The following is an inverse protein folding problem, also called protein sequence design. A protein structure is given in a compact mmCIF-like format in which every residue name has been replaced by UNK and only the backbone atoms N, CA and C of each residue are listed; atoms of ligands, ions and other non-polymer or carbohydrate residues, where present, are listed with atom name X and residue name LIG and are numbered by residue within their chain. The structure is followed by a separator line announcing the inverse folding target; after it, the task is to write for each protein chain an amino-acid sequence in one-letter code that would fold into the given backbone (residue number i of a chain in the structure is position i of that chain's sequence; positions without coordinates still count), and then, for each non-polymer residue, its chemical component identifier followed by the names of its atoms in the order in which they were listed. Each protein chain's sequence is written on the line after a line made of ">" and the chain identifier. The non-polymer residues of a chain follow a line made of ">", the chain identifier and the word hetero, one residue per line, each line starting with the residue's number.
data_IF_500441618861
#
_entry.id   IF_500441618861
#
_cell.length_a   1.000
_cell.length_b   1.000
_cell.length_c   1.000
_cell.angle_alpha   90.00
_cell.angle_beta   90.00
_cell.angle_gamma   90.00
#
_symmetry.space_group_name_H-M   'P 1'
#
loop_
_entity.id
_entity.type
_entity.pdbx_description
1 polymer ?
#
# COMPACT_ATOMS: atom_id res chain seq x y z
N UNK A 1 7.01 4.18 31.82
CA UNK A 1 6.28 6.11 32.27
C UNK A 1 6.73 6.94 31.01
N UNK A 2 5.95 6.67 29.60
CA UNK A 2 5.82 7.79 28.95
C UNK A 2 5.81 8.59 29.29
N UNK A 3 6.59 10.07 28.60
CA UNK A 3 5.87 11.91 28.52
C UNK A 3 6.50 11.94 27.19
N UNK A 4 6.91 11.87 25.93
CA UNK A 4 6.30 12.58 24.88
C UNK A 4 4.99 12.13 23.76
N UNK A 5 4.12 12.65 23.81
CA UNK A 5 2.85 12.95 23.24
C UNK A 5 1.34 13.57 23.56
N UNK A 6 1.90 14.70 24.08
CA UNK A 6 0.90 15.33 24.40
C UNK A 6 1.22 16.88 24.21
N UNK A 7 0.66 17.56 23.33
CA UNK A 7 0.43 18.76 22.68
C UNK A 7 -0.71 19.18 21.57
N UNK A 8 -1.95 18.23 22.19
CA UNK A 8 -2.93 19.02 21.77
C UNK A 8 -3.02 20.01 21.45
N UNK A 9 -4.89 20.56 20.53
CA UNK A 9 -5.33 21.97 19.86
C UNK A 9 -5.31 22.64 21.38
N UNK A 10 -5.08 22.19 22.92
CA UNK A 10 -5.83 22.76 23.96
C UNK A 10 -4.03 23.43 24.88
N UNK A 11 -3.53 22.55 24.11
CA UNK A 11 -1.83 23.33 24.40
C UNK A 11 -1.77 24.33 23.94
N UNK A 12 -1.98 24.55 22.60
CA UNK A 12 -1.39 25.43 21.56
C UNK A 12 -1.93 26.15 22.13
N UNK A 13 -3.47 26.73 21.91
CA UNK A 13 -4.43 27.49 22.76
C UNK A 13 -4.24 28.03 24.00
N UNK A 14 -3.56 27.38 25.00
CA UNK A 14 -3.07 27.80 26.16
C UNK A 14 -1.93 28.79 26.19
N UNK A 15 -0.59 27.93 25.65
CA UNK A 15 0.55 29.11 25.07
C UNK A 15 0.37 30.15 24.54
N UNK A 16 -0.74 30.70 23.15
CA UNK A 16 -1.48 31.49 22.39
C UNK A 16 -2.20 32.50 23.50
N UNK A 17 -3.15 32.13 23.91
CA UNK A 17 -3.64 32.67 24.98
C UNK A 17 -2.80 33.35 25.68
N UNK A 18 -1.94 33.02 26.71
CA UNK A 18 -0.96 33.70 27.62
C UNK A 18 0.57 34.60 26.36
N UNK A 19 0.68 34.34 25.44
CA UNK A 19 1.52 34.86 24.69
C UNK A 19 0.93 35.81 24.01
N UNK A 20 -0.40 36.31 23.56
CA UNK A 20 -1.06 37.70 22.44
C UNK A 20 -2.12 37.76 23.45
N UNK A 21 -2.31 37.17 24.27
CA UNK A 21 -3.68 37.27 24.88
C UNK A 21 -5.35 36.83 24.22
N UNK A 22 -6.63 36.56 25.44
CA UNK A 22 -7.55 35.69 24.59
C UNK A 22 -8.08 36.08 23.42
N UNK A 23 -8.34 37.48 23.45
CA UNK A 23 -8.88 37.44 22.32
C UNK A 23 -8.49 37.75 20.89
N UNK A 24 -6.77 38.17 20.61
CA UNK A 24 -5.67 37.67 20.01
C UNK A 24 -5.77 36.44 19.48
N UNK A 25 -5.16 35.41 20.41
CA UNK A 25 -5.36 34.00 20.59
C UNK A 25 -6.62 33.29 19.97
N UNK A 26 -7.65 33.98 20.05
CA UNK A 26 -9.27 33.37 19.16
C UNK A 26 -9.08 33.28 18.21
N UNK A 27 -8.63 34.85 17.59
CA UNK A 27 -8.61 35.30 16.26
C UNK A 27 -7.33 34.20 15.39
N UNK A 28 -6.34 34.33 16.32
CA UNK A 28 -5.07 33.30 15.56
C UNK A 28 -5.63 31.94 15.04
N UNK A 29 -6.45 30.87 16.06
CA UNK A 29 -6.79 29.97 16.31
C UNK A 29 -7.75 29.60 15.45
N UNK A 30 -9.04 30.36 15.61
CA UNK A 30 -9.56 30.57 14.02
C UNK A 30 -9.45 30.56 12.69
N UNK A 31 -8.38 31.67 12.70
CA UNK A 31 -7.59 31.25 11.24
C UNK A 31 -6.78 30.37 10.99
N UNK A 32 -5.96 29.62 11.77
CA UNK A 32 -5.78 28.36 12.01
C UNK A 32 -6.53 27.21 11.64
N UNK A 33 -7.84 26.95 12.61
CA UNK A 33 -8.87 26.17 12.30
C UNK A 33 -9.29 26.42 10.87
N UNK A 34 -9.20 27.31 10.61
CA UNK A 34 -9.67 27.59 8.61
C UNK A 34 -9.16 27.12 7.61
N UNK A 35 -7.69 27.21 7.93
CA UNK A 35 -6.22 26.92 7.59
C UNK A 35 -6.27 25.35 7.37
N UNK A 36 -6.62 24.23 8.70
CA UNK A 36 -7.04 23.24 8.92
C UNK A 36 -7.87 22.49 8.48
N UNK A 37 -9.06 23.19 8.42
CA UNK A 37 -10.48 22.81 7.49
C UNK A 37 -9.56 21.95 6.34
N UNK A 38 -9.05 21.29 5.67
CA UNK A 38 -9.12 20.55 4.59
C UNK A 38 -10.27 20.60 3.80
N UNK A 39 -10.92 21.08 3.07
CA UNK A 39 -12.07 21.71 2.37
C UNK A 39 -12.85 20.11 2.04
N UNK A 40 -13.75 19.44 2.19
CA UNK A 40 -14.13 17.92 2.10
C UNK A 40 -14.09 18.10 0.97
N UNK A 41 -13.72 19.36 -0.38
CA UNK A 41 -13.16 18.96 -1.89
C UNK A 41 -11.77 18.24 -1.92
N UNK A 42 -11.21 18.44 -0.77
CA UNK A 42 -9.77 18.15 -0.60
C UNK A 42 -9.78 16.59 -1.10
N UNK A 43 -10.65 15.42 -0.29
CA UNK A 43 -10.92 14.24 -0.66
C UNK A 43 -11.34 14.13 -1.98
N UNK A 44 -11.69 14.86 -2.75
CA UNK A 44 -12.42 14.92 -4.29
C UNK A 44 -11.57 14.67 -4.57
N UNK A 45 -10.30 15.20 -4.43
CA UNK A 45 -8.84 15.49 -5.34
C UNK A 45 -8.22 14.04 -6.00
N UNK A 46 -8.46 12.62 -5.11
CA UNK A 46 -7.83 12.05 -5.08
C UNK A 46 -8.53 10.88 -5.25
N UNK A 47 -10.06 10.79 -5.40
CA UNK A 47 -11.15 10.32 -6.30
C UNK A 47 -10.94 9.32 -7.34
N UNK A 48 -11.16 8.35 -8.05
CA UNK A 48 -11.36 7.99 -9.48
C UNK A 48 -12.73 8.44 -10.09
N UNK A 49 -12.19 9.38 -11.23
CA UNK A 49 -13.27 9.72 -12.16
C UNK A 49 -14.47 8.80 -12.56
N UNK A 50 -14.53 7.65 -12.42
CA UNK A 50 -15.34 6.43 -12.92
C UNK A 50 -16.28 6.66 -11.71
N UNK A 51 -15.48 6.42 -10.23
CA UNK A 51 -16.22 6.31 -8.90
C UNK A 51 -16.97 7.59 -8.40
N UNK A 52 -16.83 8.52 -9.14
CA UNK A 52 -17.19 10.45 -8.84
C UNK A 52 -18.25 9.87 -9.96
N UNK A 53 -18.10 9.73 -11.32
CA UNK A 53 -19.36 9.72 -12.04
C UNK A 53 -20.37 9.02 -11.76
N UNK A 54 -20.23 7.93 -11.50
CA UNK A 54 -21.52 6.77 -11.13
C UNK A 54 -22.10 7.30 -10.04
N UNK A 55 -21.24 8.17 -8.66
CA UNK A 55 -22.60 8.80 -8.24
C UNK A 55 -23.15 10.11 -8.47
N UNK A 56 -22.68 10.59 -9.62
CA UNK A 56 -22.79 11.84 -9.88
C UNK A 56 -24.03 11.77 -11.25
N UNK A 57 -23.97 10.51 -12.09
CA UNK A 57 -24.91 10.71 -12.74
C UNK A 57 -26.73 10.56 -12.05
N UNK A 58 -26.91 10.37 -11.19
CA UNK A 58 -28.42 10.87 -10.95
C UNK A 58 -28.92 11.77 -10.31
N UNK A 59 -27.38 12.79 -10.10
CA UNK A 59 -28.09 14.21 -9.25
C UNK A 59 -28.34 15.06 -10.17
N UNK A 60 -29.13 16.13 -9.63
CA UNK A 60 -29.28 17.09 -10.57
C UNK A 60 -28.11 18.23 -11.43
N UNK A 61 -28.64 18.29 -12.81
CA UNK A 61 -26.72 18.86 -13.37
C UNK A 61 -26.52 20.41 -12.82
N UNK A 62 -27.29 21.22 -11.83
CA UNK A 62 -26.59 22.12 -11.40
C UNK A 62 -25.46 21.78 -9.95
N UNK A 63 -26.06 20.41 -9.65
CA UNK A 63 -25.18 19.97 -8.69
C UNK A 63 -23.44 19.00 -8.78
N UNK A 64 -24.33 18.72 -10.19
CA UNK A 64 -22.90 18.60 -10.88
C UNK A 64 -21.72 19.63 -11.03
N UNK A 65 -22.57 20.46 -12.07
CA UNK A 65 -21.72 21.40 -12.64
C UNK A 65 -20.85 21.88 -11.16
N UNK A 66 -21.78 22.00 -10.46
CA UNK A 66 -20.87 22.37 -9.05
C UNK A 66 -19.81 21.92 -8.36
N UNK A 67 -19.72 20.44 -8.53
CA UNK A 67 -18.62 19.69 -7.63
C UNK A 67 -17.69 19.93 -8.78
N UNK A 68 -17.76 19.68 -10.18
CA UNK A 68 -17.38 19.95 -11.53
C UNK A 68 -16.14 20.97 -11.17
N UNK A 69 -16.50 22.41 -10.67
CA UNK A 69 -15.83 23.57 -10.66
C UNK A 69 -14.80 23.17 -9.33
N UNK A 70 -15.43 22.32 -8.35
CA UNK A 70 -13.88 22.58 -7.35
C UNK A 70 -13.04 21.41 -7.50
N UNK A 71 -12.73 20.45 -8.57
CA UNK A 71 -12.00 19.77 -9.06
C UNK A 71 -11.27 20.22 -9.73
N UNK A 72 -9.89 19.57 -9.89
CA UNK A 72 -8.78 20.01 -10.94
C UNK A 72 -9.15 19.84 -12.17
N UNK A 73 -8.81 20.45 -13.46
CA UNK A 73 -9.69 20.33 -14.27
C UNK A 73 -9.01 18.67 -15.63
N UNK A 74 -8.19 18.01 -14.19
CA UNK A 74 -8.29 16.84 -15.19
C UNK A 74 -9.15 15.88 -14.86
N UNK A 75 -9.39 16.06 -13.77
CA UNK A 75 -10.59 15.51 -12.48
C UNK A 75 -11.53 15.34 -13.17
N UNK A 76 -11.99 16.90 -13.56
CA UNK A 76 -13.51 16.96 -13.73
C UNK A 76 -13.65 16.73 -15.33
N UNK A 77 -12.35 16.95 -16.60
CA UNK A 77 -12.80 16.30 -17.99
C UNK A 77 -13.08 14.64 -17.67
N UNK A 78 -12.40 13.84 -16.78
CA UNK A 78 -12.69 12.48 -16.47
C UNK A 78 -14.20 12.33 -16.11
N UNK A 79 -14.20 12.96 -15.39
CA UNK A 79 -15.87 12.74 -14.94
C UNK A 79 -16.95 13.20 -15.94
N UNK A 80 -16.94 14.17 -16.49
CA UNK A 80 -17.48 14.62 -17.72
C UNK A 80 -17.66 13.73 -18.68
N UNK A 81 -16.46 13.28 -18.84
CA UNK A 81 -16.50 12.38 -20.18
C UNK A 81 -17.39 10.88 -19.76
N UNK A 82 -17.27 10.32 -18.70
CA UNK A 82 -18.46 9.35 -18.09
C UNK A 82 -19.84 9.35 -18.31
N UNK A 83 -20.50 11.01 -18.16
CA UNK A 83 -21.83 11.28 -18.05
C UNK A 83 -21.92 10.83 -19.15
N UNK A 84 -23.80 11.20 -19.47
CA UNK A 84 -24.31 11.02 -20.57
C UNK A 84 -24.10 11.94 -21.80
N UNK A 85 -24.18 12.26 -22.69
CA UNK A 85 -24.20 12.84 -23.96
C UNK A 85 -24.87 14.19 -23.56
N UNK A 86 -26.02 13.89 -22.95
CA UNK A 86 -27.32 14.92 -22.71
C UNK A 86 -26.93 15.73 -21.19
N UNK A 87 -26.47 14.97 -20.20
CA UNK A 87 -26.08 15.88 -19.40
C UNK A 87 -24.52 16.82 -19.17
N UNK A 88 -23.55 15.49 -20.06
CA UNK A 88 -22.48 17.10 -20.79
C UNK A 88 -22.87 17.95 -21.24
N UNK A 89 -23.79 18.05 -22.10
CA UNK A 89 -24.24 19.51 -22.52
C UNK A 89 -24.95 20.23 -21.64
N UNK A 90 -25.50 20.05 -20.98
CA UNK A 90 -26.56 20.70 -19.54
C UNK A 90 -25.50 21.27 -18.57
N UNK A 91 -24.35 20.72 -18.26
CA UNK A 91 -23.58 20.44 -17.54
C UNK A 91 -22.42 21.35 -17.48
N UNK A 92 -21.94 21.37 -18.96
CA UNK A 92 -21.16 22.09 -19.30
C UNK A 92 -21.14 23.87 -19.73
N UNK A 93 -22.90 23.83 -19.77
CA UNK A 93 -23.76 25.32 -19.71
C UNK A 93 -23.49 25.83 -18.74
N UNK A 94 -23.78 25.28 -18.23
CA UNK A 94 -24.07 25.61 -16.34
C UNK A 94 -22.81 25.89 -15.78
N UNK A 95 -21.83 25.14 -15.87
CA UNK A 95 -20.27 25.76 -15.48
C UNK A 95 -20.20 26.84 -16.08
N UNK A 96 -20.51 27.39 -17.64
CA UNK A 96 -20.33 28.38 -18.16
C UNK A 96 -20.75 29.56 -17.97
N UNK A 97 -22.10 29.47 -17.38
CA UNK A 97 -22.67 30.50 -17.05
C UNK A 97 -23.23 31.06 -15.28
N UNK A 98 -22.75 29.73 -14.61
CA UNK A 98 -22.41 30.03 -13.01
C UNK A 98 -21.59 31.12 -12.51
N UNK A 99 -22.08 32.00 -11.83
CA UNK A 99 -21.52 32.90 -10.61
C UNK A 99 -21.17 32.73 -9.00
N UNK A 100 -21.31 33.42 -8.56
CA UNK A 100 -20.32 33.06 -7.29
C UNK A 100 -21.72 32.17 -6.46
N UNK A 101 -20.84 31.85 -5.61
CA UNK A 101 -21.92 30.44 -5.00
C UNK A 101 -21.87 30.71 -3.45
N UNK A 102 -22.31 30.80 -2.85
CA UNK A 102 -22.78 30.91 -1.53
C UNK A 102 -22.01 30.24 -0.72
N UNK A 103 -20.98 30.21 0.30
CA UNK A 103 -20.19 29.52 1.22
C UNK A 103 -20.73 28.30 1.79
N UNK A 104 -22.06 28.51 2.06
CA UNK A 104 -23.15 27.51 2.87
C UNK A 104 -23.34 26.69 2.12
N UNK A 105 -23.66 26.64 0.74
CA UNK A 105 -24.12 25.57 -0.40
C UNK A 105 -22.94 24.84 -0.55
N UNK A 106 -21.60 25.01 -0.93
CA UNK A 106 -20.54 24.60 -0.39
C UNK A 106 -20.03 23.24 0.39
N UNK A 107 -20.62 23.67 1.83
CA UNK A 107 -20.24 23.15 2.94
C UNK A 107 -21.10 22.06 3.08
N UNK A 108 -22.78 22.44 2.72
CA UNK A 108 -23.73 21.40 2.88
C UNK A 108 -23.72 20.18 1.54
N UNK A 109 -23.04 20.64 0.83
CA UNK A 109 -22.68 19.49 -0.60
C UNK A 109 -21.55 18.86 -0.42
N UNK A 110 -20.21 19.21 0.84
CA UNK A 110 -19.07 18.26 1.12
C UNK A 110 -19.44 17.48 2.28
N UNK A 111 -20.68 17.79 2.92
CA UNK A 111 -20.89 16.87 4.15
C UNK A 111 -21.35 15.72 3.37
N UNK A 112 -22.59 16.30 2.46
CA UNK A 112 -23.45 14.79 1.84
C UNK A 112 -22.50 13.98 0.98
N UNK A 113 -21.39 14.43 0.22
CA UNK A 113 -20.08 13.78 -0.26
C UNK A 113 -19.28 12.97 0.48
N UNK A 114 -19.07 13.85 1.61
CA UNK A 114 -18.35 12.91 2.89
C UNK A 114 -19.19 11.27 3.38
N UNK A 115 -20.09 11.90 4.01
CA UNK A 115 -21.38 10.78 4.30
C UNK A 115 -21.42 9.82 3.49
N UNK A 116 -21.72 10.24 1.86
CA UNK A 116 -21.64 9.00 1.22
C UNK A 116 -20.61 8.05 0.35
N UNK A 117 -19.60 8.95 0.48
CA UNK A 117 -18.01 8.32 0.39
C UNK A 117 -17.23 7.12 1.32
N UNK A 118 -18.10 7.92 2.79
CA UNK A 118 -17.42 7.10 4.02
C UNK A 118 -18.30 5.66 3.83
N UNK A 119 -19.48 5.87 3.48
CA UNK A 119 -20.65 5.05 3.39
C UNK A 119 -20.14 3.46 2.15
N UNK A 120 -19.86 4.28 1.53
CA UNK A 120 -19.29 3.56 0.01
C UNK A 120 -18.04 3.17 -0.06
N UNK A 121 -16.95 3.67 0.61
CA UNK A 121 -15.66 3.47 0.99
C UNK A 121 -15.63 1.92 2.15
N UNK A 122 -16.89 1.57 2.74
CA UNK A 122 -16.94 0.56 3.42
C UNK A 122 -17.21 -0.52 3.05
N UNK A 123 -17.22 -0.62 1.06
CA UNK A 123 -17.03 -1.83 0.47
C UNK A 123 -15.55 -2.06 0.03
N UNK A 124 -15.27 -0.65 -0.40
CA UNK A 124 -13.88 -0.65 -0.93
C UNK A 124 -13.00 0.10 -0.45
N UNK A 125 -12.64 0.41 0.59
CA UNK A 125 -11.42 1.04 1.06
C UNK A 125 -10.15 0.64 0.08
N UNK A 126 -9.53 1.08 -0.35
CA UNK A 126 -8.23 1.52 -1.36
C UNK A 126 -7.50 1.19 -0.27
N UNK A 127 -7.19 0.06 0.27
CA UNK A 127 -6.63 -0.01 1.55
C UNK A 127 -4.93 0.45 1.63
N UNK A 128 -5.58 1.99 2.23
CA UNK A 128 -4.10 2.72 2.41
C UNK A 128 -3.35 2.50 3.55
N UNK A 129 -3.77 1.35 3.92
CA UNK A 129 -2.91 0.46 5.21
C UNK A 129 -2.83 -1.31 5.65
N UNK A 130 -2.78 -2.02 5.97
CA UNK A 130 -2.22 -3.07 6.16
C UNK A 130 -1.12 -3.73 6.34
N UNK A 131 -1.40 -5.29 6.48
CA UNK A 131 0.01 -6.05 6.48
C UNK A 131 0.89 -5.76 4.77
N UNK A 132 0.14 -5.13 3.93
CA UNK A 132 0.90 -4.89 2.78
C UNK A 132 1.90 -3.54 3.01
N UNK A 133 1.06 -2.53 3.24
CA UNK A 133 1.87 -1.42 3.46
C UNK A 133 2.60 -0.90 4.45
N UNK A 134 2.08 -1.89 5.24
CA UNK A 134 3.40 -1.95 6.45
C UNK A 134 5.00 -2.83 5.87
N UNK A 135 4.44 -4.09 5.22
CA UNK A 135 5.85 -4.68 4.74
C UNK A 135 6.04 -3.76 3.27
N UNK A 136 5.77 -3.28 2.92
CA UNK A 136 6.42 -2.66 1.72
C UNK A 136 7.16 -1.40 2.35
N UNK A 137 7.15 -0.65 3.32
CA UNK A 137 7.16 0.44 4.03
C UNK A 137 8.56 -0.70 5.12
N UNK A 138 8.38 -1.38 5.99
CA UNK A 138 9.41 -1.96 6.31
C UNK A 138 10.80 -2.86 5.47
N UNK A 139 10.33 -2.95 4.10
CA UNK A 139 11.17 -3.01 3.00
C UNK A 139 12.33 -2.17 2.62
N UNK A 140 11.77 -1.03 3.51
CA UNK A 140 13.15 0.13 2.89
C UNK A 140 13.46 0.79 3.88
N UNK A 141 13.38 0.35 5.43
CA UNK A 141 14.15 0.84 6.69
C UNK A 141 14.94 0.10 6.73
N UNK A 142 15.87 0.02 7.62
CA UNK A 142 16.94 -0.32 8.23
C UNK A 142 16.61 -1.74 9.04
N UNK A 143 17.52 -2.56 8.47
CA UNK A 143 17.24 -4.08 9.18
C UNK A 143 17.26 -4.10 10.86
N UNK A 144 17.55 -2.61 11.50
CA UNK A 144 17.75 -3.14 13.19
C UNK A 144 16.26 -2.40 13.47
N UNK A 145 15.67 -1.32 12.67
CA UNK A 145 14.57 -0.68 12.78
C UNK A 145 13.00 -2.19 12.47
N UNK A 146 13.53 -2.36 11.38
CA UNK A 146 12.73 -3.73 11.01
C UNK A 146 12.13 -4.70 12.09
N UNK A 147 13.00 -5.21 12.33
CA UNK A 147 13.79 -6.25 13.56
C UNK A 147 12.86 -5.86 14.83
N UNK A 148 13.33 -4.74 15.13
CA UNK A 148 12.26 -4.41 16.10
C UNK A 148 10.78 -4.15 16.16
N UNK A 149 10.21 -3.82 14.67
CA UNK A 149 9.20 -3.40 14.64
C UNK A 149 8.19 -4.86 14.70
N UNK A 150 8.64 -5.60 13.80
CA UNK A 150 8.17 -6.78 13.54
C UNK A 150 8.35 -7.64 14.89
N UNK A 151 9.36 -7.59 15.89
CA UNK A 151 8.95 -8.28 17.39
C UNK A 151 8.11 -7.71 18.04
N UNK A 152 7.54 -6.45 17.86
CA UNK A 152 6.84 -5.93 18.46
C UNK A 152 5.33 -5.91 18.21
N UNK A 153 5.43 -6.30 16.84
CA UNK A 153 3.46 -6.83 16.05
C UNK A 153 3.97 -7.87 16.38
N UNK A 154 4.97 -8.78 16.68
CA UNK A 154 4.91 -10.58 17.06
C UNK A 154 4.13 -10.84 18.15
N UNK A 155 4.43 -9.91 19.41
CA UNK A 155 4.08 -9.86 21.03
C UNK A 155 2.58 -9.42 20.82
N UNK A 156 1.89 -8.63 20.23
CA UNK A 156 0.94 -8.22 19.89
C UNK A 156 0.23 -8.85 19.51
N UNK A 157 0.23 -9.45 17.78
CA UNK A 157 -0.59 -10.03 17.19
C UNK A 157 0.64 -11.19 16.01
N UNK A 158 0.42 -12.01 16.65
CA UNK A 158 1.15 -13.35 16.08
C UNK A 158 1.20 -13.38 14.50
N UNK A 159 -0.20 -13.34 14.10
CA UNK A 159 -0.79 -13.98 12.92
C UNK A 159 -0.50 -12.32 11.63
N UNK A 160 -0.58 -11.41 12.39
CA UNK A 160 -0.13 -10.19 11.33
C UNK A 160 0.91 -10.06 11.22
N UNK A 161 1.83 -10.44 12.40
CA UNK A 161 3.22 -10.22 11.97
C UNK A 161 3.81 -11.45 10.71
N UNK A 162 2.96 -12.66 11.25
CA UNK A 162 3.50 -13.49 10.03
C UNK A 162 3.16 -13.28 8.62
N UNK A 163 1.71 -12.76 8.32
CA UNK A 163 1.57 -11.84 7.60
C UNK A 163 2.22 -11.37 6.60
N UNK A 164 2.43 -10.05 7.60
CA UNK A 164 3.40 -8.80 7.14
C UNK A 164 4.72 -9.52 6.64
N UNK A 165 5.46 -10.56 7.50
CA UNK A 165 6.67 -11.51 6.98
C UNK A 165 6.93 -11.78 5.52
N UNK A 166 5.49 -12.69 4.98
CA UNK A 166 5.20 -13.22 4.26
C UNK A 166 4.84 -12.73 3.13
N UNK A 167 4.60 -11.43 3.27
CA UNK A 167 4.57 -9.92 2.20
C UNK A 167 5.74 -9.37 1.60
N UNK A 168 6.84 -9.65 2.70
CA UNK A 168 8.09 -8.81 2.48
C UNK A 168 8.82 -9.96 1.49
N UNK A 169 9.39 -10.90 1.54
CA UNK A 169 10.06 -12.00 0.72
C UNK A 169 9.57 -12.72 -0.33
N UNK A 170 9.04 -12.69 -0.87
CA UNK A 170 8.21 -14.07 -2.49
C UNK A 170 9.00 -14.53 -2.43
N UNK A 171 9.00 -15.70 -3.64
CA UNK A 171 10.15 -17.18 -3.81
C UNK A 171 10.41 -15.97 -4.93
N UNK A 172 9.95 -15.16 -5.74
CA UNK A 172 10.73 -14.44 -6.64
C UNK A 172 11.31 -14.26 -6.66
N UNK A 173 11.76 -13.55 -5.35
CA UNK A 173 13.16 -12.57 -4.46
C UNK A 173 14.52 -13.78 -4.65
N UNK A 174 14.16 -14.60 -4.80
CA UNK A 174 15.05 -15.60 -5.03
C UNK A 174 16.24 -15.01 -5.90
N UNK A 175 15.98 -14.51 -6.67
CA UNK A 175 17.18 -13.99 -7.44
C UNK A 175 17.73 -13.20 -6.80
N UNK A 176 17.32 -12.23 -5.78
CA UNK A 176 17.99 -11.49 -4.85
C UNK A 176 19.15 -11.93 -3.80
N UNK A 177 19.05 -13.29 -4.21
CA UNK A 177 20.32 -14.05 -2.95
C UNK A 177 21.72 -14.05 -3.58
N UNK A 178 22.81 -13.86 -3.15
CA UNK A 178 23.68 -14.57 -3.84
C UNK A 178 23.91 -15.92 -3.70
N UNK A 179 24.83 -16.67 -4.80
CA UNK A 179 25.22 -17.65 -5.41
C UNK A 179 25.37 -18.94 -3.76
N UNK A 180 26.03 -18.11 -3.00
CA UNK A 180 26.42 -18.79 -1.50
C UNK A 180 25.01 -19.10 -1.01
N UNK A 181 24.16 -17.84 -0.73
CA UNK A 181 23.31 -18.32 -0.17
C UNK A 181 22.21 -18.81 -0.79
N UNK A 182 21.94 -19.21 -2.18
CA UNK A 182 21.24 -20.26 -2.85
C UNK A 182 22.01 -21.64 -2.80
N UNK A 183 23.08 -21.80 -3.01
CA UNK A 183 23.73 -23.07 -2.59
C UNK A 183 23.83 -23.39 -0.95
N UNK A 184 23.25 -22.78 -0.15
CA UNK A 184 22.90 -23.33 1.39
C UNK A 184 21.37 -23.37 1.64
N UNK A 185 20.78 -22.24 0.95
CA UNK A 185 19.38 -23.00 1.03
C UNK A 185 18.99 -24.79 0.50
N UNK A 186 19.53 -25.00 -1.00
CA UNK A 186 19.47 -26.18 -1.37
C UNK A 186 20.23 -26.88 -1.15
N UNK A 187 20.70 -27.19 0.04
CA UNK A 187 21.60 -28.28 1.10
C UNK A 187 20.26 -28.54 2.37
N UNK A 188 19.29 -27.36 1.97
CA UNK A 188 18.06 -28.20 3.19
C UNK A 188 16.52 -28.14 2.53
N UNK A 189 16.59 -27.95 1.25
CA UNK A 189 15.86 -28.76 0.55
C UNK A 189 15.45 -29.68 -0.27
N UNK A 190 14.64 -30.44 -0.08
CA UNK A 190 14.41 -31.89 -0.97
C UNK A 190 14.32 -31.57 -2.31
N UNK A 191 14.82 -32.44 -3.13
CA UNK A 191 14.70 -32.50 -4.43
C UNK A 191 13.63 -32.10 -5.19
N UNK A 192 12.54 -33.09 -4.46
CA UNK A 192 11.13 -33.12 -4.61
C UNK A 192 10.43 -31.75 -4.54
N UNK A 193 10.74 -31.11 -3.76
CA UNK A 193 10.15 -29.76 -3.17
C UNK A 193 10.63 -28.37 -4.48
N UNK A 194 11.99 -28.67 -4.66
CA UNK A 194 12.69 -27.89 -5.70
C UNK A 194 11.82 -28.30 -7.41
N UNK A 195 11.35 -29.23 -7.65
CA UNK A 195 10.82 -29.81 -8.17
C UNK A 195 9.20 -29.40 -8.70
N UNK A 196 9.05 -29.18 -7.67
CA UNK A 196 7.13 -28.81 -7.73
C UNK A 196 7.77 -27.17 -7.24
N UNK A 197 8.18 -26.20 -6.21
CA UNK A 197 8.22 -24.89 -6.83
C UNK A 197 9.02 -24.53 -8.07
N UNK A 198 9.51 -25.34 -8.74
CA UNK A 198 10.22 -24.92 -10.21
C UNK A 198 8.96 -25.22 -11.45
N UNK A 199 7.80 -25.81 -10.79
CA UNK A 199 6.97 -25.88 -12.16
C UNK A 199 6.17 -24.66 -12.34
N UNK A 200 6.22 -23.90 -11.79
CA UNK A 200 5.39 -22.20 -12.03
C UNK A 200 6.26 -20.49 -12.21
N UNK A 201 7.81 -21.56 -11.74
CA UNK A 201 8.51 -20.34 -11.40
C UNK A 201 8.51 -20.11 -12.73
N UNK A 202 9.16 -18.65 -12.80
CA UNK A 202 9.56 -17.68 -13.94
C UNK A 202 11.22 -18.04 -14.33
N UNK A 203 11.81 -17.87 -15.57
CA UNK A 203 13.03 -18.41 -16.27
C UNK A 203 14.32 -18.00 -15.57
N UNK A 204 14.18 -16.63 -14.56
CA UNK A 204 15.16 -16.15 -14.02
C UNK A 204 15.61 -17.14 -12.45
N UNK A 205 14.19 -17.40 -12.04
CA UNK A 205 14.40 -17.89 -10.75
C UNK A 205 14.37 -19.48 -10.89
N UNK A 206 14.67 -20.33 -12.13
CA UNK A 206 14.63 -21.25 -12.75
C UNK A 206 16.21 -21.22 -13.26
N UNK A 207 16.79 -20.54 -13.31
CA UNK A 207 18.12 -20.14 -14.19
C UNK A 207 19.18 -20.23 -12.61
N UNK A 208 18.72 -19.13 -11.86
CA UNK A 208 19.42 -18.75 -10.63
C UNK A 208 19.31 -20.25 -9.85
N UNK A 209 18.55 -21.22 -9.47
CA UNK A 209 18.68 -22.24 -8.84
C UNK A 209 19.56 -23.12 -10.02
N UNK A 210 19.32 -23.56 -11.40
CA UNK A 210 20.08 -24.42 -12.23
C UNK A 210 21.83 -23.94 -11.93
N UNK A 211 21.81 -22.95 -12.02
CA UNK A 211 23.32 -22.48 -12.27
C UNK A 211 23.91 -22.98 -10.53
N UNK A 212 23.16 -23.00 -9.82
CA UNK A 212 23.84 -23.33 -8.15
C UNK A 212 23.52 -24.45 -7.54
N UNK A 213 23.14 -25.75 -9.22
CA UNK A 213 23.03 -27.01 -8.35
C UNK A 213 24.23 -27.78 -9.54
N UNK A 214 24.69 -28.96 -9.12
CA UNK A 214 25.62 -29.79 -9.47
C UNK A 214 24.58 -30.50 -11.20
N UNK A 215 25.42 -31.11 -11.78
CA UNK A 215 24.59 -31.04 -13.14
C UNK A 215 23.86 -32.48 -13.01
N UNK A 216 24.06 -33.35 -11.92
CA UNK A 216 23.68 -34.55 -11.67
C UNK A 216 22.47 -33.97 -10.83
N UNK A 217 22.19 -33.53 -10.19
CA UNK A 217 21.18 -32.71 -9.13
C UNK A 217 20.22 -31.79 -10.18
N UNK A 218 20.65 -31.44 -10.78
CA UNK A 218 20.00 -30.60 -12.08
C UNK A 218 18.84 -31.87 -12.88
N UNK A 219 19.68 -32.38 -13.75
CA UNK A 219 18.95 -33.96 -14.29
C UNK A 219 18.07 -34.54 -13.00
N UNK A 220 18.21 -34.67 -11.88
CA UNK A 220 17.22 -35.60 -10.97
C UNK A 220 16.15 -34.57 -10.58
N UNK A 221 16.35 -32.44 -10.74
CA UNK A 221 15.16 -32.00 -10.77
C UNK A 221 14.20 -32.06 -11.63
N UNK A 222 14.92 -32.36 -13.19
CA UNK A 222 14.25 -32.34 -14.52
C UNK A 222 13.96 -33.67 -14.91
N UNK A 223 14.12 -34.59 -14.59
CA UNK A 223 13.25 -35.83 -14.17
C UNK A 223 12.19 -36.17 -13.29
N UNK A 224 12.29 -35.51 -12.11
CA UNK A 224 11.30 -35.62 -11.01
C UNK A 224 10.26 -34.30 -11.97
N UNK A 225 10.28 -33.40 -11.82
CA UNK A 225 8.92 -32.49 -13.16
C UNK A 225 8.67 -33.33 -13.89
N UNK A 226 9.56 -34.08 -14.49
CA UNK A 226 8.60 -34.95 -16.00
C UNK A 226 7.77 -36.05 -15.66
N UNK A 227 8.44 -36.55 -14.77
CA UNK A 227 7.94 -37.67 -13.67
C UNK A 227 5.98 -37.51 -13.10
N UNK A 228 6.18 -36.40 -12.63
CA UNK A 228 4.77 -35.69 -11.05
C UNK A 228 4.14 -35.05 -12.24
N UNK A 229 4.04 -34.89 -13.54
CA UNK A 229 3.19 -34.73 -14.62
C UNK A 229 2.06 -33.02 -14.56
N UNK A 230 1.12 -32.92 -14.82
CA UNK A 230 0.64 -31.96 -14.41
C UNK A 230 0.53 -31.66 -12.72
N UNK A 231 0.79 -30.71 -11.86
CA UNK A 231 0.74 -30.38 -10.40
C UNK A 231 -0.55 -29.44 -10.03
N UNK A 232 -1.04 -29.01 -9.36
CA UNK A 232 -1.87 -27.80 -8.68
C UNK A 232 -0.95 -26.80 -8.81
N UNK A 233 -1.93 -26.06 -9.00
CA UNK A 233 -1.42 -24.29 -8.40
C UNK A 233 -0.93 -24.44 -6.38
N UNK A 234 -1.73 -24.67 -6.26
CA UNK A 234 -1.64 -24.75 -4.42
C UNK A 234 -0.65 -25.75 -3.91
N UNK A 235 -0.44 -26.81 -4.91
CA UNK A 235 1.01 -27.40 -4.09
C UNK A 235 2.15 -26.98 -4.85
N UNK A 236 2.11 -26.19 -6.21
CA UNK A 236 3.13 -25.45 -6.50
C UNK A 236 3.22 -24.56 -5.12
N UNK A 237 2.37 -23.44 -4.66
CA UNK A 237 2.69 -22.45 -3.73
C UNK A 237 2.59 -22.69 -2.87
N UNK A 238 2.67 -23.92 -2.18
CA UNK A 238 3.00 -24.51 -0.95
C UNK A 238 4.53 -25.16 -0.98
N UNK A 239 5.03 -25.44 -2.03
CA UNK A 239 6.27 -25.91 -2.11
C UNK A 239 7.07 -24.49 -1.86
N UNK A 240 6.80 -23.66 -2.74
CA UNK A 240 7.05 -22.41 -2.47
C UNK A 240 7.00 -21.46 -1.04
N UNK A 241 6.24 -21.36 -0.67
CA UNK A 241 6.13 -21.53 0.79
C UNK A 241 7.12 -22.00 1.62
N UNK A 242 7.00 -23.62 1.84
CA UNK A 242 8.47 -23.90 2.48
C UNK A 242 9.17 -23.54 2.26
N UNK A 243 9.41 -23.12 0.40
CA UNK A 243 11.76 -22.63 0.50
C UNK A 243 11.51 -21.53 1.10
N UNK A 244 10.59 -20.39 1.07
CA UNK A 244 10.73 -19.40 1.60
C UNK A 244 10.79 -19.18 3.33
N UNK A 245 10.19 -20.50 3.98
CA UNK A 245 10.22 -20.19 4.96
C UNK A 245 11.18 -20.42 5.84
N UNK A 246 12.03 -21.57 4.78
CA UNK A 246 13.51 -22.13 5.27
C UNK A 246 14.86 -20.89 4.82
N UNK A 247 14.61 -20.13 3.42
CA UNK A 247 15.72 -18.61 3.68
C UNK A 247 15.54 -17.87 4.74
N UNK A 248 14.03 -17.36 5.51
CA UNK A 248 14.11 -16.56 6.67
C UNK A 248 14.53 -17.52 7.48
N UNK A 249 14.31 -18.78 7.85
CA UNK A 249 15.29 -19.40 9.20
C UNK A 249 16.44 -19.32 8.96
N UNK A 250 17.29 -19.29 8.25
CA UNK A 250 18.41 -18.81 7.46
C UNK A 250 18.70 -17.47 7.41
N UNK A 251 18.26 -17.01 7.27
CA UNK A 251 18.27 -15.58 7.22
C UNK A 251 18.16 -15.19 8.71
N UNK A 252 17.61 -15.75 9.65
CA UNK A 252 17.98 -15.16 11.07
C UNK A 252 19.06 -15.97 11.78
N UNK A 253 19.36 -17.12 11.20
CA UNK A 253 20.85 -17.36 11.54
C UNK A 253 21.92 -16.90 11.07
N UNK A 254 21.86 -15.60 10.06
CA UNK A 254 23.08 -15.30 9.60
C UNK A 254 23.80 -16.27 8.52
N UNK A 255 23.04 -17.27 7.89
CA UNK A 255 23.68 -17.97 7.07
C UNK A 255 23.58 -17.72 5.42
N UNK A 256 22.09 -16.43 5.38
CA UNK A 256 21.60 -16.18 4.03
C UNK A 256 21.95 -14.80 4.31
N UNK A 257 22.14 -13.94 3.12
CA UNK A 257 22.52 -12.53 3.12
C UNK A 257 21.34 -12.31 1.90
N UNK A 258 20.30 -11.25 2.07
CA UNK A 258 19.14 -10.81 0.89
C UNK A 258 19.89 -9.34 0.58
N UNK A 259 19.98 -9.60 -0.44
CA UNK A 259 20.58 -8.34 -1.05
C UNK A 259 19.51 -6.93 -1.43
N UNK A 260 19.52 -5.87 -1.30
CA UNK A 260 18.64 -4.40 -0.58
C UNK A 260 17.93 -4.65 0.42
N UNK A 261 17.79 -5.50 1.54
CA UNK A 261 17.82 -5.08 3.26
C UNK A 261 18.58 -4.40 3.91
N UNK A 262 19.53 -4.82 3.31
CA UNK A 262 20.60 -3.94 4.00
C UNK A 262 21.26 -2.86 4.04
N UNK A 263 20.90 -1.48 4.30
CA UNK A 263 21.81 -0.47 4.39
C UNK A 263 23.05 -0.49 4.87
N UNK A 264 23.79 -0.45 3.93
CA UNK A 264 25.51 -0.52 3.78
C UNK A 264 25.55 -2.16 3.51
N UNK A 265 26.39 -2.35 2.38
CA UNK A 265 27.37 -3.08 1.70
C UNK A 265 28.36 -3.94 3.13
N UNK A 266 27.82 -4.60 3.75
CA UNK A 266 29.41 -5.41 4.21
C UNK A 266 30.14 -5.78 3.28
N UNK A 267 31.11 -5.31 2.88
CA UNK A 267 32.11 -5.88 2.57
C UNK A 267 32.68 -6.79 3.38
N UNK A 268 32.76 -8.37 3.35
CA UNK A 268 33.81 -8.91 3.93
C UNK A 268 34.57 -9.05 3.36
N UNK A 269 35.62 -8.57 4.09
CA UNK A 269 37.39 -9.02 3.85
C UNK A 269 37.41 -10.47 3.97
#
# INVERSE_FOLDING_TARGET
>A
RQYISQGGVDYAQSILEKAVGSSKAKVIMQRLESAFKSSGFSLLKDIDPKQLSSFLQNEHPQTIALILTQLNPQNAAGVLSELSPELQAEVSLRIAVMEKIAPEILTEIEQTLEGHFERTAGGEMSASGGAKAIAEVLNLIDQSAEKNILQSLEAEDPDLAAEIKNMMFVFDDLILLDDRSIQRLLKEVETKDVAISLKAANEEVKTKIFVNVSERVKVMIEEEMEFMGPTRLSDVEAAQSRIVEIVRRLEEEGQIIISGRGGKEEIIV
#
